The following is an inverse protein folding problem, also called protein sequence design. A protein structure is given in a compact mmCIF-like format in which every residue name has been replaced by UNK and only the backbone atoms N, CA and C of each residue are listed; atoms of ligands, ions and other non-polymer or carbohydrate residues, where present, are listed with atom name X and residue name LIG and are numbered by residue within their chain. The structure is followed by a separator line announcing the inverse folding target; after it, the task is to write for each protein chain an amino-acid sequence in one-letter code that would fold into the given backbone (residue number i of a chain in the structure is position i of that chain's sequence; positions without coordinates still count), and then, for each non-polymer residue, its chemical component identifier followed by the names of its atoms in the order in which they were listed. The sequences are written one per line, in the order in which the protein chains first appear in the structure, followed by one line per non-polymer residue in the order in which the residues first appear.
data_IF_353932320802
#
_entry.id   IF_353932320802
#
_cell.length_a   1.000
_cell.length_b   1.000
_cell.length_c   1.000
_cell.angle_alpha   90.00
_cell.angle_beta   90.00
_cell.angle_gamma   90.00
#
_symmetry.space_group_name_H-M   'P 1'
#
loop_
_entity.id
_entity.type
_entity.pdbx_description
1 polymer ?
#
# COMPACT_ATOMS: atom_id res chain seq x y z
N UNK A 1 -2.14 -8.30 7.74
CA UNK A 1 -1.71 -7.56 7.23
C UNK A 1 -1.51 -5.96 7.63
N UNK A 2 -2.49 -5.38 8.89
CA UNK A 2 -2.38 -4.27 8.90
C UNK A 2 -1.40 -3.74 10.13
N UNK A 3 -0.37 -4.18 10.14
CA UNK A 3 0.87 -3.48 10.73
C UNK A 3 2.32 -3.63 9.87
N UNK A 4 1.79 -4.27 8.49
CA UNK A 4 3.06 -4.13 7.30
C UNK A 4 2.68 -2.92 6.61
N UNK A 5 3.31 -1.78 6.41
CA UNK A 5 3.25 -0.62 5.38
C UNK A 5 2.91 -0.96 3.94
N UNK A 6 3.47 -2.41 3.47
CA UNK A 6 3.48 -2.66 2.31
C UNK A 6 1.60 -3.07 2.13
N UNK A 7 1.68 -3.88 2.72
CA UNK A 7 0.03 -4.08 2.66
C UNK A 7 -1.08 -3.12 3.32
N UNK A 8 -0.64 -2.38 4.24
CA UNK A 8 -2.02 -1.88 4.60
C UNK A 8 -2.48 -0.35 3.79
N UNK A 9 -1.04 -0.55 3.05
CA UNK A 9 -1.18 1.18 2.33
C UNK A 9 -0.44 1.18 1.23
N UNK A 10 0.31 0.50 0.64
CA UNK A 10 0.97 0.33 -0.83
C UNK A 10 0.26 0.24 -1.42
N UNK A 11 0.35 -1.55 -1.44
CA UNK A 11 -0.85 -2.70 -2.10
C UNK A 11 -1.75 -2.00 -2.33
N UNK A 12 -2.21 -1.65 -0.94
CA UNK A 12 -4.02 -1.33 -1.11
C UNK A 12 -3.75 -0.07 -1.83
N UNK A 13 -3.11 1.26 -1.95
CA UNK A 13 -3.24 2.19 -3.56
C UNK A 13 -2.70 1.44 -4.56
N UNK A 14 -1.89 0.63 -4.97
CA UNK A 14 -1.74 -0.19 -6.17
C UNK A 14 -2.88 -1.03 -6.45
N UNK A 15 -3.41 -1.78 -5.17
CA UNK A 15 -4.75 -2.34 -5.71
C UNK A 15 -6.05 -1.53 -6.55
N UNK A 16 -6.21 -0.40 -5.81
CA UNK A 16 -7.24 0.75 -6.47
C UNK A 16 -6.89 1.09 -7.78
N UNK A 17 -5.46 1.46 -8.03
CA UNK A 17 -4.78 2.02 -8.99
C UNK A 17 -5.10 0.72 -10.27
N UNK A 18 -4.91 -0.56 -10.07
CA UNK A 18 -5.12 -1.43 -10.76
C UNK A 18 -6.53 -2.12 -10.99
N UNK A 19 -7.34 -1.59 -10.60
CA UNK A 19 -8.97 -1.59 -10.03
C UNK A 19 -9.61 -1.41 -11.34
N UNK A 20 -10.02 -2.68 -12.14
CA UNK A 20 -11.09 -2.31 -13.46
C UNK A 20 -9.83 -2.48 -14.66
N UNK A 21 -8.52 -2.51 -14.64
CA UNK A 21 -8.11 -2.83 -15.71
C UNK A 21 -7.58 -4.74 -15.67
N UNK A 22 -7.30 -4.67 -17.22
CA UNK A 22 -7.31 -6.03 -17.88
C UNK A 22 -5.43 -5.72 -18.96
N UNK A 23 -4.68 -6.79 -18.31
CA UNK A 23 -3.63 -6.66 -19.12
C UNK A 23 -3.69 -8.26 -20.35
N UNK A 24 -3.03 -7.70 -21.13
CA UNK A 24 -2.68 -8.94 -22.42
C UNK A 24 -1.48 -9.65 -22.09
N UNK A 25 -0.58 -8.84 -21.64
CA UNK A 25 0.78 -9.53 -21.66
C UNK A 25 1.57 -8.94 -20.05
N UNK A 26 2.28 -9.55 -19.59
CA UNK A 26 3.20 -9.17 -18.41
C UNK A 26 3.89 -7.85 -18.70
N UNK A 27 4.67 -7.64 -19.90
CA UNK A 27 4.91 -6.10 -20.43
C UNK A 27 4.13 -5.18 -19.84
N UNK A 28 2.91 -5.19 -20.30
CA UNK A 28 1.76 -4.42 -19.89
C UNK A 28 1.96 -3.77 -18.32
N UNK A 29 1.97 -5.44 -17.68
CA UNK A 29 2.18 -4.96 -16.14
C UNK A 29 2.92 -4.18 -15.84
N UNK A 30 4.35 -4.92 -16.25
CA UNK A 30 5.71 -3.80 -16.08
C UNK A 30 5.52 -2.87 -16.13
N UNK A 31 5.12 -2.10 -16.92
CA UNK A 31 5.29 -0.60 -17.24
C UNK A 31 3.82 0.15 -16.59
N UNK A 32 2.89 -0.20 -16.46
CA UNK A 32 1.75 0.18 -15.34
C UNK A 32 2.51 0.42 -13.77
N UNK A 33 3.07 -1.13 -13.36
CA UNK A 33 3.92 -0.73 -12.03
C UNK A 33 4.96 -0.15 -12.08
N UNK A 34 5.96 0.17 -13.12
CA UNK A 34 6.77 1.33 -13.28
C UNK A 34 6.30 3.15 -12.92
N UNK A 35 5.70 3.23 -13.87
CA UNK A 35 4.09 4.17 -13.72
C UNK A 35 3.72 4.41 -12.59
N UNK A 36 3.23 3.65 -12.34
CA UNK A 36 2.92 3.49 -10.77
C UNK A 36 3.39 4.13 -9.36
N UNK A 37 4.54 3.50 -9.36
CA UNK A 37 5.66 3.74 -8.58
C UNK A 37 6.57 5.52 -8.89
N UNK A 38 6.59 5.53 -10.08
CA UNK A 38 7.49 6.72 -10.60
C UNK A 38 6.40 7.82 -10.47
N UNK A 39 5.02 7.94 -10.09
CA UNK A 39 4.09 8.79 -9.81
C UNK A 39 4.20 8.82 -8.15
N UNK A 40 4.67 8.11 -7.50
CA UNK A 40 4.55 8.99 -6.15
C UNK A 40 5.95 9.31 -5.68
N UNK A 41 5.54 10.58 -5.08
CA UNK A 41 6.47 11.19 -4.63
C UNK A 41 6.85 10.38 -2.89
N UNK A 42 8.03 11.27 -2.29
CA UNK A 42 8.51 10.80 -1.32
C UNK A 42 7.21 10.67 -0.09
N UNK A 43 6.82 11.74 0.39
CA UNK A 43 6.00 12.00 0.96
C UNK A 43 4.73 11.01 1.08
N UNK A 44 4.70 10.33 -0.17
CA UNK A 44 3.66 9.59 0.05
C UNK A 44 4.41 8.00 0.87
N UNK A 45 5.62 7.32 0.33
CA UNK A 45 6.00 6.44 1.55
C UNK A 45 6.41 6.77 2.82
N UNK A 46 6.96 8.22 3.13
CA UNK A 46 6.77 8.43 4.41
C UNK A 46 5.61 8.58 5.07
N UNK A 47 4.57 8.89 5.00
CA UNK A 47 2.82 8.52 5.25
C UNK A 47 2.32 7.47 5.45
N UNK A 48 2.84 6.23 4.40
CA UNK A 48 2.45 5.05 4.60
C UNK A 48 3.52 4.31 6.00
N UNK A 49 4.51 4.63 6.11
CA UNK A 49 5.41 4.66 7.40
C UNK A 49 4.96 4.99 8.45
N UNK A 50 4.46 6.61 8.59
CA UNK A 50 4.48 7.34 9.93
C UNK A 50 2.79 7.07 10.00
N UNK A 51 2.39 5.87 9.43
CA UNK A 51 1.26 5.45 10.02
C UNK A 51 1.06 4.47 11.00
N UNK A 52 2.88 3.59 11.30
CA UNK A 52 2.95 2.43 11.94
C UNK A 52 2.76 2.82 13.36
N UNK A 53 3.15 3.91 14.12
CA UNK A 53 3.18 4.36 15.25
C UNK A 53 0.92 4.03 16.23
N UNK A 54 0.46 4.62 15.06
CA UNK A 54 -1.05 4.84 15.43
C UNK A 54 -1.66 3.77 15.25
N UNK A 55 -1.03 2.62 14.32
CA UNK A 55 -1.27 1.29 14.14
C UNK A 55 -0.90 0.35 15.47
N UNK A 56 0.23 0.55 15.81
CA UNK A 56 0.83 0.06 16.48
C UNK A 56 -0.28 0.41 18.56
N UNK A 57 -0.19 1.51 18.15
CA UNK A 57 -1.27 1.89 18.98
C UNK A 57 -2.72 1.24 19.65
N UNK A 58 -3.36 0.84 18.55
CA UNK A 58 -4.68 0.05 18.01
C UNK A 58 -4.63 -0.90 18.03
N UNK A 59 -3.76 -1.64 17.86
CA UNK A 59 -3.72 -3.10 18.50
C UNK A 59 -3.33 -3.59 19.87
N UNK A 60 -2.43 -2.37 20.58
CA UNK A 60 -2.53 -2.53 21.82
C UNK A 60 -3.88 -2.68 23.10
N UNK A 61 -4.45 -1.30 22.48
CA UNK A 61 -5.56 -1.29 22.54
C UNK A 61 -6.91 -2.62 22.35
N UNK A 62 -6.27 -2.88 21.38
CA UNK A 62 -7.62 -3.96 21.36
C UNK A 62 -6.85 -5.27 21.85
N UNK A 63 -6.46 -5.97 22.22
CA UNK A 63 -5.45 -6.52 22.97
C UNK A 63 -4.73 -7.31 21.74
N UNK A 64 -4.25 -7.09 21.22
CA UNK A 64 -3.30 -8.03 20.29
C UNK A 64 -4.35 -8.11 19.27
N UNK A 65 -5.55 -8.28 18.56
CA UNK A 65 -6.84 -8.47 17.26
C UNK A 65 -6.09 -7.25 16.72
N UNK A 66 -6.52 -7.93 15.28
CA UNK A 66 -6.80 -7.56 14.49
C UNK A 66 -7.05 -5.79 14.01
N UNK A 67 -6.61 -4.88 12.89
CA UNK A 67 -7.28 -3.59 13.34
C UNK A 67 -7.86 -3.17 11.71
#
# INVERSE_FOLDING_TARGET
PDLAPSDYYLFRSLQNYLNGKTFNNDEAVKLHLNQFFADKNQKFYERGIMKLPERWQQVIEQNGNYI
#
